data_IF_228532996401
#
_entry.id   IF_228532996401
#
_cell.length_a   1.000
_cell.length_b   1.000
_cell.length_c   1.000
_cell.angle_alpha   90.00
_cell.angle_beta   90.00
_cell.angle_gamma   90.00
#
_symmetry.space_group_name_H-M   'P 1'
#
loop_
_entity.id
_entity.type
_entity.pdbx_description
1 polymer ?
#
# COMPACT_ATOMS: atom_id res chain seq x y z
N UNK A 1 1.85 -1.34 -0.09
CA UNK A 1 2.78 -2.13 0.06
C UNK A 1 3.06 -2.73 0.84
N UNK A 2 3.17 -4.34 1.38
CA UNK A 2 3.89 -4.96 2.43
C UNK A 2 4.90 -4.16 3.07
N UNK A 3 4.49 -3.19 4.42
CA UNK A 3 5.37 -2.71 5.12
C UNK A 3 6.45 -3.86 5.83
N UNK A 4 6.07 -4.80 6.04
CA UNK A 4 6.85 -6.55 6.46
C UNK A 4 6.64 -7.47 5.80
N UNK A 5 8.10 -8.85 5.63
CA UNK A 5 7.87 -9.79 5.19
C UNK A 5 6.08 -10.58 5.50
N UNK A 6 5.32 -10.98 4.95
CA UNK A 6 3.89 -11.56 4.78
C UNK A 6 3.79 -12.74 4.53
N UNK A 7 2.69 -13.30 4.09
CA UNK A 7 2.38 -14.08 3.39
C UNK A 7 0.76 -14.20 3.05
N UNK A 8 0.60 -14.56 2.11
CA UNK A 8 -0.63 -14.23 1.46
C UNK A 8 -1.79 -15.27 1.49
N UNK A 9 -2.85 -15.19 1.98
CA UNK A 9 -4.37 -16.10 2.51
C UNK A 9 -4.80 -16.10 0.61
N UNK A 10 -6.16 -17.24 0.70
CA UNK A 10 -6.54 -17.57 -0.64
C UNK A 10 -7.27 -16.31 -1.19
N UNK A 11 -7.65 -14.82 -0.16
CA UNK A 11 -8.51 -13.92 -0.53
C UNK A 11 -8.08 -12.72 -0.94
N UNK A 12 -6.19 -13.22 -1.12
CA UNK A 12 -5.55 -11.99 -1.58
C UNK A 12 -4.87 -12.65 -3.24
N UNK A 13 -4.53 -11.60 -3.73
CA UNK A 13 -3.74 -11.38 -5.09
C UNK A 13 -2.22 -11.06 -5.11
N UNK A 14 -1.05 -11.30 -4.94
CA UNK A 14 -0.19 -10.19 -5.17
C UNK A 14 0.26 -9.85 -7.10
N UNK A 15 0.18 -8.75 -7.52
CA UNK A 15 0.15 -7.66 -8.74
C UNK A 15 1.76 -7.18 -8.48
N UNK A 16 2.67 -7.85 -9.08
CA UNK A 16 3.93 -7.08 -9.66
C UNK A 16 4.26 -6.31 -10.80
N UNK A 17 4.44 -5.38 -10.99
CA UNK A 17 5.24 -4.52 -12.37
C UNK A 17 6.42 -4.71 -13.09
N UNK A 18 6.73 -5.19 -14.00
CA UNK A 18 8.11 -5.59 -14.72
C UNK A 18 9.16 -4.12 -14.62
N UNK A 19 10.29 -4.25 -14.16
CA UNK A 19 11.10 -3.45 -14.25
C UNK A 19 10.74 -2.20 -12.93
N UNK A 20 10.48 -2.56 -11.65
CA UNK A 20 10.31 -2.00 -10.56
C UNK A 20 9.21 -0.60 -10.78
N UNK A 21 8.39 -0.57 -11.46
CA UNK A 21 7.56 0.46 -11.91
C UNK A 21 6.32 0.47 -10.39
N UNK A 22 6.30 0.70 -9.36
CA UNK A 22 5.42 0.46 -8.50
C UNK A 22 4.24 1.51 -8.27
N UNK A 23 4.45 2.81 -9.18
CA UNK A 23 3.96 3.82 -8.50
C UNK A 23 2.55 3.64 -10.11
N UNK A 24 2.85 3.09 -10.88
CA UNK A 24 2.38 3.45 -12.21
C UNK A 24 1.00 2.30 -12.21
N UNK A 25 2.00 0.89 -11.21
CA UNK A 25 1.35 -0.54 -11.02
C UNK A 25 0.43 -0.25 -9.97
N UNK A 26 0.50 0.78 -8.92
CA UNK A 26 -0.54 0.43 -8.03
C UNK A 26 -1.73 1.69 -8.45
N UNK A 27 -1.79 2.77 -9.12
CA UNK A 27 -2.35 4.18 -9.72
C UNK A 27 -3.23 2.97 -11.28
N UNK A 28 -2.52 1.97 -11.77
CA UNK A 28 -3.54 1.31 -12.77
C UNK A 28 -4.53 0.59 -12.30
N UNK A 29 -3.99 -0.33 -10.96
CA UNK A 29 -4.69 -1.21 -10.59
C UNK A 29 -5.84 -0.19 -9.52
N UNK A 30 -5.60 1.01 -9.35
CA UNK A 30 -6.19 1.88 -8.94
C UNK A 30 -7.35 2.43 -9.75
N UNK A 31 -7.04 2.40 -11.33
CA UNK A 31 -7.99 3.36 -11.82
C UNK A 31 -8.76 2.04 -12.78
N UNK A 32 -8.90 0.91 -11.91
CA UNK A 32 -9.64 -0.85 -12.54
C UNK A 32 -10.31 -0.57 -11.31
N UNK A 33 -10.48 0.46 -10.30
CA UNK A 33 -11.80 0.11 -9.23
C UNK A 33 -13.28 -0.08 -9.77
N UNK A 34 -13.44 0.45 -10.54
CA UNK A 34 -14.68 0.07 -11.01
C UNK A 34 -14.96 -1.06 -11.35
N UNK A 35 -14.04 -1.86 -12.45
CA UNK A 35 -13.57 -2.86 -13.21
C UNK A 35 -13.98 -4.00 -12.22
N UNK A 36 -13.46 -4.07 -10.85
CA UNK A 36 -12.91 -4.95 -9.69
C UNK A 36 -14.21 -4.79 -8.94
N UNK A 37 -15.55 -3.90 -8.80
CA UNK A 37 -16.10 -3.32 -8.33
C UNK A 37 -17.35 -4.57 -8.95
N UNK A 38 -17.47 -4.88 -10.12
CA UNK A 38 -18.09 -5.46 -11.22
C UNK A 38 -18.06 -7.45 -10.58
N UNK A 39 -17.28 -7.52 -10.09
CA UNK A 39 -16.65 -8.74 -9.25
C UNK A 39 -17.15 -8.76 -7.76
N UNK A 40 -17.95 -7.49 -7.29
CA UNK A 40 -18.84 -7.92 -6.12
C UNK A 40 -20.14 -8.89 -6.12
N UNK A 41 -20.13 -9.77 -5.44
CA UNK A 41 -21.26 -10.33 -5.40
C UNK A 41 -22.50 -9.74 -5.09
N UNK A 42 -23.86 -10.21 -5.57
CA UNK A 42 -25.02 -9.58 -5.35
C UNK A 42 -25.46 -10.24 -4.36
N UNK A 43 -25.69 -9.43 -2.99
CA UNK A 43 -26.67 -10.17 -1.70
C UNK A 43 -25.67 -10.73 -0.74
N UNK A 44 -25.66 -12.07 -0.68
CA UNK A 44 -25.17 -12.52 0.76
C UNK A 44 -23.76 -13.32 0.29
N UNK A 45 -23.53 -13.36 -1.34
CA UNK A 45 -22.47 -14.36 -1.92
C UNK A 45 -21.24 -13.23 -2.17
N UNK A 46 -20.11 -13.40 -1.12
CA UNK A 46 -18.68 -13.14 -1.64
C UNK A 46 -18.21 -13.38 -2.72
N UNK A 47 -18.08 -11.40 -3.22
CA UNK A 47 -17.63 -11.25 -4.35
C UNK A 47 -16.27 -11.79 -4.37
N UNK A 48 -15.66 -12.19 -5.64
CA UNK A 48 -14.55 -13.24 -5.71
C UNK A 48 -13.93 -13.38 -7.29
N UNK A 49 -12.87 -12.81 -7.48
CA UNK A 49 -11.86 -12.52 -8.59
C UNK A 49 -10.86 -13.67 -8.59
N UNK A 50 -11.41 -14.66 -9.69
CA UNK A 50 -9.95 -15.59 -9.80
C UNK A 50 -9.06 -15.28 -10.64
N UNK A 51 -7.86 -16.28 -10.80
CA UNK A 51 -6.67 -15.78 -11.58
C UNK A 51 -6.75 -15.61 -13.22
N UNK A 52 -7.95 -16.38 -13.60
CA UNK A 52 -8.53 -16.43 -15.16
C UNK A 52 -8.64 -15.36 -15.46
N UNK A 53 -9.39 -14.77 -14.97
CA UNK A 53 -10.66 -13.51 -14.53
C UNK A 53 -9.42 -12.31 -14.68
N UNK A 54 -8.91 -12.31 -13.45
CA UNK A 54 -7.34 -11.37 -13.52
C UNK A 54 -6.67 -11.16 -14.88
N UNK A 55 -6.30 -12.14 -15.12
CA UNK A 55 -4.79 -12.13 -15.99
C UNK A 55 -5.50 -11.67 -17.83
N UNK A 56 -7.26 -12.08 -17.56
CA UNK A 56 -8.18 -11.61 -18.93
C UNK A 56 -8.07 -10.16 -18.92
N UNK A 57 -8.26 -9.01 -17.47
CA UNK A 57 -8.12 -7.67 -18.03
C UNK A 57 -7.48 -7.53 -18.68
N UNK A 58 -8.16 -6.50 -19.56
CA UNK A 58 -7.96 -5.97 -21.09
C UNK A 58 -6.71 -4.44 -20.31
N UNK A 59 -6.05 -3.59 -20.09
CA UNK A 59 -5.26 -2.63 -19.64
C UNK A 59 -4.87 -2.05 -21.12
N UNK A 60 -4.87 -0.20 -21.09
CA UNK A 60 -4.11 0.24 -21.96
C UNK A 60 -2.48 0.65 -21.67
N UNK A 61 -1.80 0.02 -21.87
CA UNK A 61 -0.31 0.29 -21.54
C UNK A 61 0.17 1.39 -22.55
N UNK A 62 0.55 2.80 -21.58
CA UNK A 62 1.69 3.60 -22.53
C UNK A 62 3.13 3.09 -23.00
N UNK A 63 3.67 4.19 -23.81
CA UNK A 63 4.96 4.06 -24.14
C UNK A 63 5.96 4.01 -22.81
N UNK A 64 7.14 3.08 -22.92
CA UNK A 64 7.86 3.10 -21.93
C UNK A 64 8.07 4.29 -21.34
N UNK A 65 8.70 5.29 -21.91
CA UNK A 65 9.24 6.81 -21.65
C UNK A 65 8.10 7.21 -21.09
N UNK A 66 7.01 7.24 -21.10
CA UNK A 66 5.49 7.90 -20.93
C UNK A 66 5.79 6.92 -19.22
N UNK A 67 6.02 6.19 -18.85
CA UNK A 67 6.07 5.11 -17.63
C UNK A 67 6.84 5.74 -16.70
N UNK A 68 8.12 5.92 -17.17
CA UNK A 68 9.11 6.14 -16.43
C UNK A 68 9.16 7.58 -16.61
N UNK A 69 8.37 8.66 -16.99
CA UNK A 69 8.09 10.35 -16.65
C UNK A 69 7.38 9.97 -15.25
N UNK A 70 6.20 9.17 -15.33
CA UNK A 70 5.07 9.38 -14.67
C UNK A 70 6.16 8.60 -13.25
N UNK A 71 6.60 7.42 -12.84
CA UNK A 71 7.34 6.63 -11.97
C UNK A 71 8.26 8.32 -11.36
N UNK A 72 9.27 8.50 -12.60
CA UNK A 72 10.12 9.86 -12.07
C UNK A 72 9.25 11.03 -11.02
N UNK A 73 7.78 11.05 -11.59
CA UNK A 73 7.00 12.54 -10.58
C UNK A 73 6.35 12.00 -9.42
N UNK A 74 6.29 10.75 -9.55
CA UNK A 74 4.79 10.30 -8.94
C UNK A 74 5.50 9.64 -7.63
N UNK A 75 6.35 8.58 -7.77
CA UNK A 75 7.53 7.64 -6.98
C UNK A 75 8.22 8.18 -6.09
N UNK A 76 8.65 9.65 -5.86
CA UNK A 76 9.42 10.34 -4.99
C UNK A 76 8.04 10.69 -3.65
N UNK A 77 6.77 10.69 -4.24
CA UNK A 77 5.77 11.42 -3.49
C UNK A 77 5.19 10.03 -2.64
N UNK A 78 5.01 9.02 -3.24
CA UNK A 78 4.93 7.84 -2.85
C UNK A 78 5.82 7.21 -1.68
N UNK A 79 7.03 7.64 -1.88
CA UNK A 79 8.14 7.22 -1.21
C UNK A 79 7.93 8.06 0.60
N UNK A 80 7.85 9.55 0.04
CA UNK A 80 7.53 10.37 1.39
C UNK A 80 6.69 10.02 1.94
N UNK A 81 4.95 9.71 1.17
CA UNK A 81 4.05 9.38 2.52
C UNK A 81 4.22 8.25 2.94
N UNK A 82 5.23 7.11 2.05
CA UNK A 82 5.56 6.12 3.13
C UNK A 82 6.43 6.19 4.49
N UNK A 83 7.26 6.84 4.08
CA UNK A 83 8.06 7.23 4.95
C UNK A 83 7.57 8.32 6.44
N UNK A 84 6.63 9.45 5.67
CA UNK A 84 5.91 9.39 6.77
C UNK A 84 5.18 8.68 7.77
N UNK A 85 4.01 7.98 7.23
CA UNK A 85 3.32 6.97 7.78
C UNK A 85 3.87 6.09 8.59
N UNK A 86 5.56 5.38 8.19
CA UNK A 86 6.88 4.78 9.10
C UNK A 86 6.96 5.67 10.38
N UNK A 87 7.41 6.92 10.14
CA UNK A 87 7.58 7.51 11.36
C UNK A 87 6.63 7.98 12.11
N UNK A 88 5.10 8.21 11.80
CA UNK A 88 4.07 8.41 12.24
C UNK A 88 3.93 7.30 13.61
N UNK A 89 4.00 6.06 12.57
CA UNK A 89 3.93 4.86 13.44
C UNK A 89 4.77 4.76 14.32
N UNK A 90 6.02 5.26 14.20
CA UNK A 90 7.57 4.82 15.63
C UNK A 90 6.90 5.82 16.26
N UNK A 91 6.65 6.93 16.32
CA UNK A 91 6.35 8.24 17.04
C UNK A 91 5.18 7.27 17.92
N UNK A 92 4.11 7.13 17.36
CA UNK A 92 3.09 6.68 18.36
C UNK A 92 3.49 5.87 19.12
N UNK A 93 4.15 4.56 19.22
CA UNK A 93 4.76 3.48 19.74
C UNK A 93 5.71 4.12 20.68
N UNK A 94 6.43 4.93 20.35
CA UNK A 94 7.61 5.50 21.59
C UNK A 94 6.87 6.62 22.43
N UNK A 95 5.37 7.16 21.98
CA UNK A 95 4.92 7.83 23.02
C UNK A 95 4.22 6.92 23.85
N UNK A 96 3.63 6.02 23.11
CA UNK A 96 2.98 4.70 24.40
C UNK A 96 3.41 4.39 24.99
N UNK A 97 4.82 3.82 24.92
CA UNK A 97 6.30 3.29 25.46
C UNK A 97 6.08 3.81 26.73
N UNK A 98 6.98 5.36 26.34
CA UNK A 98 7.47 6.22 27.39
C UNK A 98 6.19 6.86 28.67
N UNK A 99 4.97 7.41 27.88
CA UNK A 99 4.15 7.94 28.60
C UNK A 99 3.71 7.14 30.06
N UNK A 100 3.60 5.49 29.89
CA UNK A 100 3.30 5.01 31.13
C UNK A 100 4.25 5.11 32.02
N UNK A 101 5.73 4.77 31.60
CA UNK A 101 6.99 5.48 32.42
C UNK A 101 6.88 6.47 32.91
N UNK A 102 6.73 7.44 32.35
CA UNK A 102 6.89 8.90 33.01
C UNK A 102 5.66 8.92 34.24
N UNK A 103 4.23 8.51 33.73
CA UNK A 103 3.65 8.73 34.48
C UNK A 103 3.55 8.08 35.72
N UNK A 104 4.48 6.49 35.65
CA UNK A 104 4.80 6.13 37.01
C UNK A 104 6.03 6.43 37.76
N UNK A 105 6.69 7.71 36.94
CA UNK A 105 7.99 8.41 37.68
C UNK A 105 9.01 7.05 37.32
N UNK A 106 9.29 6.13 36.56
CA UNK A 106 10.67 5.54 36.05
C UNK A 106 11.50 6.19 35.04
N UNK A 107 10.40 7.17 34.66
CA UNK A 107 11.89 7.82 33.51
C UNK A 107 10.79 9.39 33.73
N UNK A 108 11.93 10.54 34.26
CA UNK A 108 11.76 11.85 34.18
C UNK A 108 12.19 12.79 33.48
N UNK A 109 11.60 13.68 33.09
CA UNK A 109 12.16 15.00 31.99
C UNK A 109 12.80 16.00 32.70
N UNK A 110 14.37 15.93 32.70
CA UNK A 110 15.46 17.23 32.75
C UNK A 110 15.18 17.88 31.94
N UNK A 111 15.03 19.18 32.64
CA UNK A 111 14.85 20.01 31.58
C UNK A 111 16.11 21.07 31.16
N UNK A 112 16.90 21.01 30.40
CA UNK A 112 18.45 21.57 30.55
C UNK A 112 17.88 22.85 29.11
#
# INVERSE_FOLDING_TARGET
MASEKCCIGRGLAAISGKNNVWSFTFYLLKSLEEHFNSYEGTGTVFGSINKKELENITVVIPPQETISEFERIVNPIDMAIFNLEQQSATLASLRDTLLPKLMSGEIEITNN
#
